data_IF_929982067692
#
_entry.id   IF_929982067692
#
_cell.length_a   1.000
_cell.length_b   1.000
_cell.length_c   1.000
_cell.angle_alpha   90.00
_cell.angle_beta   90.00
_cell.angle_gamma   90.00
#
_symmetry.space_group_name_H-M   'P 1'
#
loop_
_entity.id
_entity.type
_entity.pdbx_description
1 polymer ?
#
# COMPACT_ATOMS: atom_id res chain seq x y z
N UNK A 1 0.08 -11.88 8.00
CA UNK A 1 1.78 -12.22 8.58
C UNK A 1 2.06 -11.79 6.90
N UNK A 2 3.26 -11.01 7.29
CA UNK A 2 4.03 -10.78 5.96
C UNK A 2 5.55 -11.10 5.89
N UNK A 3 5.55 -11.71 4.65
CA UNK A 3 7.22 -12.12 4.61
C UNK A 3 7.78 -11.81 3.23
N UNK A 4 8.57 -11.34 3.24
CA UNK A 4 9.52 -10.75 2.33
C UNK A 4 11.31 -11.17 2.40
N UNK A 5 11.29 -11.61 0.94
CA UNK A 5 12.78 -12.39 1.03
C UNK A 5 13.67 -11.84 -0.27
N UNK A 6 14.70 -11.60 0.37
CA UNK A 6 15.75 -10.95 -0.87
C UNK A 6 15.32 -9.96 -2.05
N UNK A 7 14.13 -9.11 -1.39
CA UNK A 7 13.82 -7.82 -2.06
C UNK A 7 14.51 -6.99 -2.51
N UNK A 8 15.21 -7.08 -4.33
CA UNK A 8 16.10 -6.15 -4.71
C UNK A 8 15.09 -5.10 -5.41
N UNK A 9 15.81 -3.97 -5.11
CA UNK A 9 15.60 -2.85 -5.94
C UNK A 9 16.73 -2.04 -6.74
N UNK A 10 16.81 -1.68 -7.97
CA UNK A 10 17.69 -0.88 -8.63
C UNK A 10 17.04 -0.08 -9.17
N UNK A 11 17.57 1.90 -9.30
CA UNK A 11 17.12 2.39 -10.21
C UNK A 11 18.33 2.87 -10.83
N UNK A 12 18.23 4.07 -12.16
CA UNK A 12 18.91 4.18 -12.91
C UNK A 12 20.75 4.49 -12.21
N UNK A 13 20.43 5.42 -11.24
CA UNK A 13 21.71 6.09 -10.84
C UNK A 13 22.22 5.00 -9.06
N UNK A 14 21.50 4.56 -8.57
CA UNK A 14 21.53 3.83 -7.13
C UNK A 14 20.45 2.35 -6.92
N UNK A 15 21.33 1.35 -6.70
CA UNK A 15 20.65 0.36 -5.92
C UNK A 15 20.24 1.04 -4.81
N UNK A 16 18.69 0.67 -4.35
CA UNK A 16 17.96 1.28 -3.23
C UNK A 16 17.64 0.00 -2.21
N UNK A 17 17.58 -1.19 -2.85
CA UNK A 17 17.66 -2.61 -2.02
C UNK A 17 18.30 -3.46 -2.67
N UNK A 18 19.07 -3.91 -1.35
CA UNK A 18 19.97 -5.20 -2.00
C UNK A 18 19.51 -6.56 -0.84
N UNK A 19 18.80 -7.25 -1.91
CA UNK A 19 18.62 -8.55 -0.84
C UNK A 19 17.72 -8.55 0.53
N UNK A 20 16.68 -7.54 0.43
CA UNK A 20 16.12 -7.49 1.74
C UNK A 20 15.59 -8.26 2.10
N UNK A 21 15.62 -8.80 3.36
CA UNK A 21 14.65 -9.93 3.80
C UNK A 21 14.08 -9.66 5.53
N UNK A 22 12.84 -9.97 5.72
CA UNK A 22 11.99 -9.58 6.46
C UNK A 22 10.62 -9.63 7.09
N UNK A 23 10.39 -10.31 8.08
CA UNK A 23 9.00 -10.95 8.61
C UNK A 23 8.75 -10.31 9.21
N UNK A 24 7.09 -10.20 9.01
CA UNK A 24 5.97 -9.62 10.48
C UNK A 24 4.85 -10.81 10.75
N UNK A 25 5.09 -10.58 11.63
CA UNK A 25 4.07 -11.68 11.96
C UNK A 25 2.61 -10.85 12.42
N UNK A 26 1.38 -11.52 12.54
CA UNK A 26 0.49 -11.03 12.89
C UNK A 26 -0.13 -10.33 14.41
N UNK A 27 -0.36 -8.69 14.51
CA UNK A 27 -0.68 -8.56 15.75
C UNK A 27 0.89 -7.66 16.21
N UNK A 28 2.00 -8.13 15.19
CA UNK A 28 3.23 -7.32 15.10
C UNK A 28 3.36 -5.65 14.71
N UNK A 29 4.11 -5.07 16.08
CA UNK A 29 4.44 -4.02 15.54
C UNK A 29 5.52 -3.84 15.03
N UNK A 30 6.02 -3.67 14.07
CA UNK A 30 7.40 -3.85 13.65
C UNK A 30 7.97 -2.54 12.83
N UNK A 31 9.30 -1.67 13.46
CA UNK A 31 9.62 -0.71 13.49
C UNK A 31 10.97 -0.87 12.14
N UNK A 32 10.84 -0.27 11.06
CA UNK A 32 12.11 -0.45 9.97
C UNK A 32 12.68 0.97 10.21
N UNK A 33 13.85 1.29 10.93
CA UNK A 33 15.34 1.72 11.29
C UNK A 33 16.24 2.22 10.08
N UNK A 34 16.77 3.00 9.77
CA UNK A 34 17.75 3.62 9.14
C UNK A 34 17.86 4.89 8.55
N UNK A 35 19.02 5.47 7.86
CA UNK A 35 19.60 6.77 7.89
C UNK A 35 18.37 7.03 6.30
N UNK A 36 18.55 8.41 6.08
CA UNK A 36 18.28 8.72 4.95
C UNK A 36 18.60 8.30 3.69
N UNK A 37 17.74 8.05 2.48
CA UNK A 37 18.55 7.26 1.43
C UNK A 37 18.32 5.66 1.74
N UNK A 38 18.19 5.14 2.79
CA UNK A 38 18.21 4.36 3.20
C UNK A 38 17.28 3.02 2.43
N UNK A 39 16.49 3.25 2.34
CA UNK A 39 15.78 2.28 1.30
C UNK A 39 14.55 2.36 1.64
N UNK A 40 14.06 3.04 2.82
CA UNK A 40 13.21 2.52 3.49
C UNK A 40 11.44 3.09 2.80
N UNK A 41 11.45 4.19 1.76
CA UNK A 41 10.68 4.82 1.29
C UNK A 41 10.57 3.81 0.20
N UNK A 42 11.61 3.27 -0.26
CA UNK A 42 11.56 2.46 -1.39
C UNK A 42 10.59 1.22 -1.02
N UNK A 43 11.18 -0.02 0.17
CA UNK A 43 10.50 -0.71 0.28
C UNK A 43 8.78 -0.40 0.87
N UNK A 44 8.50 0.58 1.28
CA UNK A 44 7.13 0.60 1.27
C UNK A 44 6.36 0.86 0.55
N UNK A 45 7.02 1.33 -0.45
CA UNK A 45 6.61 1.48 -1.96
C UNK A 45 6.33 0.49 -2.59
N UNK A 46 7.47 -0.57 -2.44
CA UNK A 46 7.30 -2.02 -3.03
C UNK A 46 5.98 -2.44 -2.58
N UNK A 47 5.80 -2.89 -1.12
CA UNK A 47 4.35 -2.86 -0.25
C UNK A 47 3.52 -2.96 -0.85
N UNK A 48 3.40 -1.51 -0.88
CA UNK A 48 2.10 -0.56 -1.40
C UNK A 48 2.01 -0.92 -2.79
N UNK A 49 2.41 -1.99 -3.46
CA UNK A 49 2.31 -2.06 -5.11
C UNK A 49 2.78 -0.56 -6.32
N UNK A 50 3.47 0.05 -5.47
CA UNK A 50 3.87 1.51 -6.32
C UNK A 50 4.86 1.17 -7.38
N UNK A 51 5.64 0.25 -6.57
CA UNK A 51 6.69 0.34 -7.65
C UNK A 51 7.23 -1.30 -7.36
N UNK A 52 7.39 -1.75 -8.47
CA UNK A 52 7.26 -3.22 -8.87
C UNK A 52 8.98 -3.70 -8.16
N UNK A 53 9.45 -4.97 -7.15
CA UNK A 53 10.49 -5.15 -7.37
C UNK A 53 11.44 -5.56 -8.61
N UNK A 54 12.51 -6.35 -8.47
CA UNK A 54 13.37 -6.21 -9.24
C UNK A 54 13.81 -7.77 -9.21
N UNK A 55 14.10 -8.40 -8.16
CA UNK A 55 14.07 -9.38 -7.58
C UNK A 55 13.42 -9.75 -6.15
N UNK A 56 13.20 -10.87 -5.70
CA UNK A 56 12.74 -11.45 -4.82
C UNK A 56 11.57 -11.82 -4.55
N UNK A 57 11.00 -12.10 -3.62
CA UNK A 57 9.05 -12.82 -3.31
C UNK A 57 8.81 -11.88 -1.99
N UNK A 58 7.60 -11.85 -2.36
CA UNK A 58 6.11 -11.16 -1.17
C UNK A 58 5.37 -12.05 -1.06
N UNK A 59 4.86 -12.54 0.22
CA UNK A 59 4.11 -13.36 0.73
C UNK A 59 3.28 -12.65 1.69
N UNK A 60 1.92 -12.63 1.85
CA UNK A 60 0.75 -11.99 2.04
C UNK A 60 -0.19 -13.30 2.85
N UNK A 61 -0.13 -13.33 4.05
CA UNK A 61 -0.91 -14.63 4.76
C UNK A 61 -0.22 -16.11 4.21
N UNK A 62 0.92 -16.02 3.71
CA UNK A 62 1.25 -17.12 3.08
C UNK A 62 1.40 -17.66 1.46
N UNK A 63 0.56 -16.71 0.86
CA UNK A 63 0.57 -16.51 -0.47
C UNK A 63 1.64 -15.94 -1.10
N UNK A 64 2.12 -16.14 -1.97
CA UNK A 64 2.81 -15.61 -2.77
C UNK A 64 2.01 -14.47 -3.60
N UNK A 65 2.76 -12.98 -3.73
CA UNK A 65 1.96 -12.13 -4.53
C UNK A 65 2.96 -11.09 -4.57
N UNK A 66 2.87 -10.53 -5.94
CA UNK A 66 3.48 -9.52 -6.36
C UNK A 66 2.35 -8.75 -7.32
N UNK A 67 2.09 -7.39 -6.54
CA UNK A 67 1.43 -6.21 -6.73
C UNK A 67 1.60 -5.60 -7.96
N UNK A 68 0.68 -5.22 -8.87
CA UNK A 68 1.21 -5.08 -10.29
C UNK A 68 0.44 -3.17 -10.05
N UNK A 69 -0.21 -2.64 -9.05
CA UNK A 69 -1.05 -1.48 -8.66
C UNK A 69 -1.22 -1.44 -7.29
N UNK A 70 -1.03 -0.45 -6.71
CA UNK A 70 -1.65 0.06 -5.29
C UNK A 70 -3.15 -1.08 -4.68
N UNK A 71 -3.95 -0.88 -5.93
CA UNK A 71 -5.39 -1.26 -5.27
C UNK A 71 -5.26 -2.57 -5.02
N UNK A 72 -4.14 -3.88 -5.74
CA UNK A 72 -4.09 -5.29 -5.58
C UNK A 72 -3.18 -5.01 -4.20
N UNK A 73 -2.40 -4.58 -3.50
CA UNK A 73 -2.09 -4.20 -2.40
C UNK A 73 -3.02 -4.31 -1.51
N UNK A 74 -4.07 -3.02 -1.70
CA UNK A 74 -5.39 -2.61 -1.12
C UNK A 74 -6.36 -4.17 -1.02
N UNK A 75 -6.60 -4.77 -1.94
CA UNK A 75 -7.02 -5.37 -1.82
C UNK A 75 -6.48 -6.99 -1.17
N UNK A 76 -5.42 -7.00 -1.62
CA UNK A 76 -4.70 -7.80 -0.37
C UNK A 76 -4.44 -7.50 0.94
N UNK A 77 -5.01 -7.01 1.63
CA UNK A 77 -4.54 -6.08 2.84
C UNK A 77 -3.77 -4.89 3.31
N UNK A 78 -2.36 -4.83 2.42
CA UNK A 78 -1.75 -4.24 2.63
C UNK A 78 -1.97 -3.00 2.68
N UNK A 79 -2.01 -1.90 3.71
CA UNK A 79 -2.33 -0.21 3.25
C UNK A 79 -0.95 0.54 3.51
N UNK A 80 -0.71 1.53 3.26
CA UNK A 80 -0.03 2.95 2.75
C UNK A 80 -0.54 4.05 3.13
N UNK A 81 -0.01 4.54 4.66
CA UNK A 81 -0.48 5.70 4.93
C UNK A 81 1.18 6.47 4.94
N UNK A 82 0.48 7.84 3.92
CA UNK A 82 1.71 8.39 3.84
C UNK A 82 2.16 9.61 4.65
N UNK A 83 3.29 10.16 4.74
CA UNK A 83 3.35 11.32 5.65
C UNK A 83 2.36 12.39 5.55
N UNK A 84 1.99 12.78 4.07
CA UNK A 84 1.13 13.37 3.57
C UNK A 84 -0.01 13.57 3.84
N UNK A 85 -0.74 14.20 4.70
CA UNK A 85 -2.33 14.01 4.19
C UNK A 85 -3.16 14.66 2.91
N UNK A 86 -3.12 13.47 1.82
CA UNK A 86 -3.46 14.21 0.65
C UNK A 86 -4.89 13.82 0.33
N UNK A 87 -5.30 15.30 1.34
CA UNK A 87 -7.26 15.38 0.79
C UNK A 87 -7.06 16.30 -0.64
N UNK A 88 -8.48 15.92 -1.15
CA UNK A 88 -8.92 16.58 -2.45
C UNK A 88 -9.67 17.62 -1.54
N UNK A 89 -9.48 18.80 -1.61
CA UNK A 89 -10.22 20.05 -1.32
C UNK A 89 -11.20 20.18 -1.94
N UNK A 90 -11.94 19.91 -3.18
CA UNK A 90 -12.83 19.97 -3.94
C UNK A 90 -13.89 19.10 -3.41
N UNK A 91 -13.67 18.06 -2.97
CA UNK A 91 -14.48 17.17 -2.63
C UNK A 91 -14.73 17.08 -0.67
N UNK A 92 -16.32 16.65 -0.72
CA UNK A 92 -16.65 16.52 0.51
C UNK A 92 -15.90 15.36 1.03
N UNK A 93 -16.27 15.21 2.96
CA UNK A 93 -15.68 14.37 3.45
C UNK A 93 -16.07 12.93 3.26
N UNK A 94 -17.37 12.48 2.97
CA UNK A 94 -17.37 11.23 2.64
C UNK A 94 -16.68 11.07 1.31
N UNK A 95 -16.48 12.10 0.11
CA UNK A 95 -15.66 11.90 -1.08
C UNK A 95 -14.21 11.54 -1.17
N UNK A 96 -13.45 11.82 -0.17
CA UNK A 96 -12.38 12.05 0.34
C UNK A 96 -12.05 10.20 1.20
N UNK A 97 -13.25 10.02 2.01
CA UNK A 97 -12.97 8.96 2.61
C UNK A 97 -12.91 7.88 1.57
N UNK A 98 -14.03 7.98 0.53
CA UNK A 98 -14.75 6.52 -0.45
C UNK A 98 -13.56 6.66 -1.88
N UNK A 99 -12.72 7.80 -1.73
CA UNK A 99 -11.78 8.18 -3.17
C UNK A 99 -10.79 7.23 -3.57
N UNK A 100 -11.85 6.46 -4.91
CA UNK A 100 -11.07 5.19 -5.96
C UNK A 100 -12.17 3.98 -5.65
N UNK A 101 -12.89 4.27 -4.78
CA UNK A 101 -13.48 3.24 -3.62
C UNK A 101 -15.10 3.30 -3.64
N UNK A 102 -15.57 4.17 -4.37
CA UNK A 102 -16.81 4.86 -4.55
C UNK A 102 -17.90 3.45 -5.21
N UNK A 103 -19.22 3.68 -4.55
CA UNK A 103 -19.89 2.33 -4.64
C UNK A 103 -20.05 2.70 -6.14
N UNK A 104 -20.48 2.09 -7.17
CA UNK A 104 -21.04 2.18 -7.96
C UNK A 104 -22.12 0.94 -8.70
N UNK A 105 -23.01 1.62 -9.71
CA UNK A 105 -23.44 0.11 -10.74
C UNK A 105 -23.22 0.90 -11.99
N UNK A 106 -22.92 0.04 -12.78
CA UNK A 106 -21.97 0.58 -14.21
C UNK A 106 -21.37 2.09 -13.80
N UNK A 107 -21.99 3.15 -14.60
CA UNK A 107 -21.45 3.85 -14.47
C UNK A 107 -21.83 5.31 -13.80
N UNK A 108 -22.81 5.02 -12.80
CA UNK A 108 -23.44 5.40 -11.93
C UNK A 108 -22.68 5.40 -10.49
N UNK A 109 -22.88 6.55 -9.46
CA UNK A 109 -22.48 6.78 -8.07
C UNK A 109 -24.15 5.90 -7.44
N UNK A 110 -23.74 5.31 -6.44
CA UNK A 110 -24.50 5.14 -5.74
C UNK A 110 -24.57 5.84 -4.45
N UNK A 111 -25.29 7.26 -4.45
CA UNK A 111 -24.94 8.47 -3.12
C UNK A 111 -25.13 7.50 -1.83
N UNK A 112 -26.62 7.21 -1.85
CA UNK A 112 -26.74 6.41 -0.56
C UNK A 112 -26.09 5.60 0.10
N UNK A 113 -25.98 4.71 -0.61
CA UNK A 113 -24.46 3.88 -0.05
C UNK A 113 -23.35 4.28 -0.01
N UNK A 114 -22.92 5.22 -0.68
CA UNK A 114 -21.51 5.83 -0.48
C UNK A 114 -21.78 6.76 0.84
N UNK A 115 -22.50 7.27 1.00
CA UNK A 115 -23.18 8.03 2.71
C UNK A 115 -23.11 6.94 4.10
N UNK A 116 -23.60 5.73 3.45
CA UNK A 116 -23.78 4.98 4.68
C UNK A 116 -22.26 4.51 5.04
N UNK A 117 -21.50 3.95 3.46
CA UNK A 117 -20.33 3.76 4.18
C UNK A 117 -19.29 4.56 4.86
N UNK A 118 -19.33 6.14 4.71
CA UNK A 118 -18.47 6.82 4.58
C UNK A 118 -19.00 6.98 6.26
N UNK A 119 -20.12 7.16 6.39
CA UNK A 119 -20.46 7.10 8.00
C UNK A 119 -20.39 6.70 8.79
N UNK A 120 -20.04 5.07 8.53
CA UNK A 120 -19.54 3.84 9.35
C UNK A 120 -18.32 4.22 9.07
N UNK A 121 -17.50 4.67 8.82
CA UNK A 121 -15.82 4.83 8.69
C UNK A 121 -15.18 5.82 9.88
N UNK A 122 -16.57 6.53 10.21
CA UNK A 122 -16.02 7.25 10.55
C UNK A 122 -16.45 7.34 12.79
#
# INVERSE_FOLDING_TARGET
MLDITDITKQFPAVRALDGVSLEVESGEVHGVIGENGAGKSTLMKILAGDVAPDEGRLLVDGEATRFGSPREAIDAGVVLIHQELSLADNLDVGANILLGREPRTGPFLRRAEATSRATAAL
#
